data_IF_524740281790
#
_entry.id   IF_524740281790
#
_cell.length_a   1.000
_cell.length_b   1.000
_cell.length_c   1.000
_cell.angle_alpha   90.00
_cell.angle_beta   90.00
_cell.angle_gamma   90.00
#
_symmetry.space_group_name_H-M   'P 1'
#
loop_
_entity.id
_entity.type
_entity.pdbx_description
1 polymer ?
#
# COMPACT_ATOMS: atom_id res chain seq x y z
N UNK A 1 51.01 9.93 -26.73
CA UNK A 1 50.24 10.60 -25.01
C UNK A 1 48.70 11.35 -25.18
N UNK A 2 48.65 11.94 -25.79
CA UNK A 2 47.12 12.66 -26.38
C UNK A 2 45.86 11.30 -26.86
N UNK A 3 46.50 10.82 -27.25
CA UNK A 3 45.05 9.17 -28.05
C UNK A 3 44.72 8.46 -26.72
N UNK A 4 45.34 7.88 -25.59
CA UNK A 4 45.31 7.17 -24.30
C UNK A 4 44.74 8.08 -23.33
N UNK A 5 45.23 9.47 -23.15
CA UNK A 5 43.99 10.23 -22.24
C UNK A 5 42.64 10.37 -22.66
N UNK A 6 42.53 10.98 -24.14
CA UNK A 6 41.19 10.52 -24.72
C UNK A 6 40.64 9.56 -24.05
N UNK A 7 41.00 7.90 -24.50
CA UNK A 7 40.43 6.70 -24.61
C UNK A 7 39.95 6.63 -23.01
N UNK A 8 40.87 7.15 -22.01
CA UNK A 8 40.45 6.73 -20.76
C UNK A 8 39.44 8.03 -20.24
N UNK A 9 39.34 9.01 -20.60
CA UNK A 9 38.39 10.02 -20.27
C UNK A 9 36.95 9.19 -20.96
N UNK A 10 37.09 9.18 -22.16
CA UNK A 10 36.06 8.12 -22.81
C UNK A 10 35.56 6.81 -21.72
N UNK A 11 36.56 6.04 -21.38
CA UNK A 11 35.87 5.25 -20.36
C UNK A 11 34.98 6.11 -19.16
N UNK A 12 35.76 6.70 -18.81
CA UNK A 12 35.23 7.31 -17.40
C UNK A 12 33.83 7.94 -17.66
N UNK A 13 33.28 8.61 -18.88
CA UNK A 13 32.11 9.07 -19.05
C UNK A 13 31.07 8.27 -19.26
N UNK A 14 31.81 7.21 -19.64
CA UNK A 14 30.87 5.82 -20.29
C UNK A 14 30.08 5.25 -18.58
N UNK A 15 30.73 4.99 -17.59
CA UNK A 15 30.97 4.61 -15.98
C UNK A 15 29.62 5.00 -16.12
N UNK A 16 30.04 6.58 -15.46
CA UNK A 16 29.19 7.81 -15.15
C UNK A 16 28.08 7.65 -15.71
N UNK A 17 27.48 7.65 -16.87
CA UNK A 17 26.41 7.42 -17.82
C UNK A 17 25.50 6.70 -17.43
N UNK A 18 25.75 5.17 -16.78
CA UNK A 18 25.55 4.12 -16.77
C UNK A 18 24.98 4.11 -14.69
N UNK A 19 25.90 4.41 -14.36
CA UNK A 19 25.71 4.67 -12.92
C UNK A 19 24.61 5.88 -12.51
N UNK A 20 24.38 6.56 -13.53
CA UNK A 20 23.09 7.77 -13.03
C UNK A 20 21.79 7.60 -13.52
N UNK A 21 21.75 6.80 -14.34
CA UNK A 21 20.33 6.16 -15.26
C UNK A 21 20.36 5.04 -13.88
N UNK A 22 21.28 4.17 -13.71
CA UNK A 22 20.70 2.81 -12.82
C UNK A 22 20.40 3.29 -11.35
N UNK A 23 21.04 4.75 -10.77
CA UNK A 23 20.84 5.56 -9.57
C UNK A 23 19.42 5.98 -10.00
N UNK A 24 18.89 6.49 -10.81
CA UNK A 24 17.62 7.06 -11.25
C UNK A 24 16.20 5.70 -10.64
N UNK A 25 16.64 5.24 -11.49
CA UNK A 25 15.86 3.80 -11.72
C UNK A 25 15.74 3.23 -10.46
N UNK A 26 16.75 2.97 -9.59
CA UNK A 26 16.96 2.34 -7.76
C UNK A 26 16.23 3.10 -7.17
N UNK A 27 16.03 4.88 -7.16
CA UNK A 27 15.59 5.60 -6.47
C UNK A 27 14.11 5.53 -6.97
N UNK A 28 13.70 5.60 -7.85
CA UNK A 28 12.26 5.50 -8.20
C UNK A 28 11.56 4.04 -7.65
N UNK A 29 12.30 2.99 -7.89
CA UNK A 29 11.57 1.99 -7.47
C UNK A 29 11.43 1.79 -5.72
N UNK A 30 13.15 2.61 -5.24
CA UNK A 30 12.71 2.37 -3.84
C UNK A 30 11.19 3.41 -2.92
N UNK A 31 11.08 4.45 -4.05
CA UNK A 31 10.07 5.22 -4.06
C UNK A 31 8.96 4.39 -3.87
N UNK A 32 8.46 3.62 -4.93
CA UNK A 32 7.03 2.77 -4.68
C UNK A 32 7.18 1.94 -4.46
N UNK A 33 8.19 0.79 -3.29
CA UNK A 33 8.51 0.21 -2.53
C UNK A 33 8.19 0.45 -0.96
N UNK A 34 8.63 2.22 -0.84
CA UNK A 34 8.29 2.58 0.57
C UNK A 34 6.84 3.01 0.15
N UNK A 35 5.75 3.20 -0.54
CA UNK A 35 4.62 3.80 -0.07
C UNK A 35 4.48 2.03 -0.27
N UNK A 36 4.29 1.52 -1.02
CA UNK A 36 3.93 0.00 -0.82
C UNK A 36 3.81 -0.28 0.33
N UNK A 37 4.71 -0.15 1.27
CA UNK A 37 4.72 -1.31 2.46
C UNK A 37 4.06 -0.32 3.79
N UNK A 38 4.01 1.16 3.52
CA UNK A 38 3.43 2.19 4.26
C UNK A 38 1.94 1.37 3.84
N UNK A 39 1.06 1.51 2.87
CA UNK A 39 0.03 0.97 2.48
C UNK A 39 -0.72 -0.30 2.96
N UNK A 40 0.50 -1.39 2.63
CA UNK A 40 0.32 -2.55 3.84
C UNK A 40 0.12 -2.59 5.06
N UNK A 41 0.91 -1.36 5.80
CA UNK A 41 1.01 -1.34 7.07
C UNK A 41 -0.24 -0.94 7.53
N UNK A 42 -0.86 0.02 6.82
CA UNK A 42 -2.09 0.73 7.06
C UNK A 42 -3.57 -0.19 6.88
N UNK A 43 -3.50 -0.94 5.97
CA UNK A 43 -4.41 -2.33 5.67
C UNK A 43 -4.08 -3.06 6.50
N UNK A 44 -3.46 -3.65 6.92
CA UNK A 44 -2.90 -4.92 8.17
C UNK A 44 -3.91 -4.02 9.66
N UNK A 45 -3.11 -2.56 9.78
CA UNK A 45 -3.78 -1.88 11.18
C UNK A 45 -5.24 -1.60 11.03
N UNK A 46 -6.06 -1.32 9.85
CA UNK A 46 -7.51 -1.35 9.11
C UNK A 46 -8.11 -2.26 9.44
N UNK A 47 -7.30 -3.89 9.04
CA UNK A 47 -8.00 -5.29 9.21
C UNK A 47 -8.22 -5.53 10.43
N UNK A 48 -6.85 -5.35 11.75
CA UNK A 48 -7.31 -5.64 12.93
C UNK A 48 -7.96 -5.39 13.41
N UNK A 49 -8.20 -3.65 13.07
CA UNK A 49 -9.10 -3.19 14.24
C UNK A 49 -10.85 -3.36 13.78
N UNK A 50 -11.10 -3.77 12.11
CA UNK A 50 -11.93 -4.44 11.58
C UNK A 50 -12.77 -6.17 12.43
N UNK A 51 -11.35 -6.78 12.49
CA UNK A 51 -11.55 -7.88 12.83
C UNK A 51 -12.14 -7.70 14.76
N UNK A 52 -11.79 -6.56 15.37
CA UNK A 52 -12.00 -6.46 16.53
C UNK A 52 -13.89 -5.69 16.54
N UNK A 53 -13.71 -4.68 15.59
CA UNK A 53 -15.35 -4.53 15.58
C UNK A 53 -16.23 -5.31 15.12
N UNK A 54 -16.09 -6.65 14.37
CA UNK A 54 -17.36 -7.87 14.43
C UNK A 54 -17.18 -8.52 15.78
N UNK A 55 -16.44 -8.84 16.33
CA UNK A 55 -16.45 -9.17 17.41
C UNK A 55 -16.98 -8.32 18.76
N UNK A 56 -17.28 -7.15 18.74
CA UNK A 56 -17.91 -6.20 19.46
C UNK A 56 -19.20 -6.32 19.40
N UNK A 57 -20.22 -6.30 20.74
CA UNK A 57 -21.36 -6.37 20.15
C UNK A 57 -21.89 -4.44 19.99
N UNK A 58 -23.67 -4.96 19.25
CA UNK A 58 -24.20 -3.34 18.77
C UNK A 58 -24.19 -2.63 19.80
N UNK A 59 -24.65 -3.21 21.38
CA UNK A 59 -24.35 -1.97 22.28
C UNK A 59 -23.56 -1.00 22.71
N UNK A 60 -22.04 -1.79 22.18
CA UNK A 60 -20.79 -0.99 22.26
C UNK A 60 -20.14 -0.58 21.06
N UNK A 61 -21.09 0.12 20.07
CA UNK A 61 -20.38 0.48 18.55
C UNK A 61 -20.13 -0.31 17.81
N UNK A 62 -20.16 -1.55 18.18
CA UNK A 62 -19.46 -3.06 17.41
C UNK A 62 -20.18 -3.41 16.78
N UNK A 63 -19.87 -4.15 15.46
CA UNK A 63 -20.36 -4.79 14.36
C UNK A 63 -21.53 -6.10 14.54
N UNK A 64 -21.39 -6.73 16.29
CA UNK A 64 -22.76 -7.76 16.52
C UNK A 64 -22.07 -8.83 15.27
N UNK A 65 -21.36 -9.53 15.04
CA UNK A 65 -21.09 -10.23 13.90
C UNK A 65 -21.44 -10.03 12.68
N UNK A 66 -21.35 -8.85 11.86
CA UNK A 66 -21.78 -8.32 10.66
C UNK A 66 -21.25 -7.29 10.25
N UNK A 67 -20.68 -7.16 9.31
CA UNK A 67 -19.79 -5.86 8.27
C UNK A 67 -20.93 -5.26 7.57
N UNK A 68 -21.86 -5.56 7.05
CA UNK A 68 -22.94 -5.23 6.35
C UNK A 68 -23.40 -3.63 6.15
N UNK A 69 -23.48 -3.30 7.61
CA UNK A 69 -23.89 -2.11 7.83
C UNK A 69 -22.49 -0.83 7.66
N UNK A 70 -21.57 -1.36 7.00
CA UNK A 70 -20.16 -0.69 7.28
C UNK A 70 -20.25 0.10 6.07
N UNK A 71 -20.00 1.32 5.63
CA UNK A 71 -19.96 2.24 4.48
C UNK A 71 -18.25 2.73 4.92
N UNK A 72 -17.72 2.65 5.48
CA UNK A 72 -16.51 3.42 5.01
C UNK A 72 -15.70 2.81 6.35
N UNK A 73 -14.34 2.85 6.11
CA UNK A 73 -13.19 2.66 6.91
C UNK A 73 -12.91 3.35 8.56
N UNK A 74 -13.49 4.72 8.74
CA UNK A 74 -13.98 5.89 9.30
C UNK A 74 -14.36 4.30 10.81
N UNK A 75 -15.36 3.66 10.69
CA UNK A 75 -15.94 2.62 11.56
C UNK A 75 -15.15 1.87 12.47
N UNK A 76 -13.64 1.64 11.78
CA UNK A 76 -13.23 1.25 12.32
C UNK A 76 -11.59 2.22 12.92
N UNK A 77 -11.97 3.50 13.23
CA UNK A 77 -11.14 4.37 13.50
C UNK A 77 -10.01 4.65 12.85
N UNK A 78 -10.14 4.59 11.43
CA UNK A 78 -8.98 4.94 10.47
C UNK A 78 -9.71 6.27 9.62
N UNK A 79 -8.67 7.24 8.95
CA UNK A 79 -9.11 7.89 7.93
C UNK A 79 -9.73 7.66 6.60
N UNK A 80 -10.58 7.62 5.76
CA UNK A 80 -10.71 7.96 4.37
C UNK A 80 -9.48 8.15 3.74
N UNK A 81 -9.17 8.48 4.09
CA UNK A 81 -7.57 9.60 3.15
C UNK A 81 -6.26 10.16 4.49
N UNK A 82 -5.32 9.48 3.94
CA UNK A 82 -4.09 10.16 5.11
C UNK A 82 -3.18 10.21 3.91
N UNK A 83 -2.04 10.50 4.31
CA UNK A 83 -0.59 10.85 3.78
C UNK A 83 -0.34 9.80 2.97
N UNK A 84 -0.59 8.70 3.01
CA UNK A 84 0.23 7.45 2.39
C UNK A 84 -0.94 7.34 1.29
N UNK A 85 -2.34 7.07 1.46
CA UNK A 85 -3.21 6.95 0.58
C UNK A 85 -4.59 7.04 0.95
N UNK A 86 -5.63 6.85 -0.26
CA UNK A 86 -6.62 6.52 0.47
C UNK A 86 -7.66 5.18 0.25
N UNK A 87 -8.61 4.62 1.32
CA UNK A 87 -8.85 3.59 1.77
C UNK A 87 -10.35 3.44 1.24
N UNK A 88 -11.14 2.47 0.47
CA UNK A 88 -12.14 2.43 0.22
C UNK A 88 -12.88 0.99 0.42
N UNK A 89 -13.72 1.13 1.32
CA UNK A 89 -14.40 -0.21 1.28
C UNK A 89 -15.73 -0.83 0.29
N UNK A 90 -15.44 -1.79 -0.02
CA UNK A 90 -16.65 -2.25 -1.20
C UNK A 90 -16.93 -3.74 -0.94
N UNK A 91 -18.28 -4.17 -1.66
CA UNK A 91 -18.75 -5.58 -0.89
C UNK A 91 -18.85 -5.87 0.40
N UNK A 92 -19.44 -4.82 1.30
CA UNK A 92 -19.44 -5.42 2.73
C UNK A 92 -20.42 -6.34 2.67
N UNK A 93 -20.30 -7.75 3.36
CA UNK A 93 -20.99 -8.98 3.46
C UNK A 93 -20.43 -9.32 5.38
N UNK A 94 -21.32 -10.21 6.18
CA UNK A 94 -21.78 -10.48 7.24
C UNK A 94 -20.30 -10.77 7.46
N UNK A 95 -18.93 -11.24 7.52
CA UNK A 95 -17.84 -11.91 7.57
C UNK A 95 -16.93 -11.51 6.81
N UNK A 96 -17.22 -10.84 5.69
CA UNK A 96 -16.16 -10.12 5.15
C UNK A 96 -16.18 -8.63 4.39
N UNK A 97 -15.20 -7.85 3.44
CA UNK A 97 -15.09 -7.09 2.69
C UNK A 97 -14.22 -6.59 2.28
N UNK A 98 -14.17 -5.95 1.02
CA UNK A 98 -12.99 -5.98 0.13
C UNK A 98 -12.67 -4.33 0.41
N UNK A 99 -11.46 -4.40 0.85
CA UNK A 99 -10.59 -2.86 1.17
C UNK A 99 -9.85 -2.58 0.34
N UNK A 100 -9.69 -1.88 -0.50
CA UNK A 100 -8.69 -0.81 -1.89
C UNK A 100 -8.34 0.42 -1.32
N UNK A 101 -6.91 0.29 -0.92
CA UNK A 101 -5.95 1.03 -0.78
C UNK A 101 -5.37 1.54 -1.97
N UNK A 102 -5.13 2.93 -2.32
CA UNK A 102 -4.59 3.95 -3.80
C UNK A 102 -4.04 4.86 -2.72
N UNK A 103 -2.27 4.69 -3.58
CA UNK A 103 -1.27 5.59 -3.10
C UNK A 103 -1.32 6.74 -3.33
N UNK A 104 -1.00 7.69 -2.73
CA UNK A 104 -0.97 9.18 -2.89
C UNK A 104 -0.15 9.54 -4.18
N UNK A 105 1.42 8.98 -3.99
CA UNK A 105 2.19 9.60 -4.85
C UNK A 105 2.78 8.94 -6.08
N UNK A 106 3.28 7.69 -5.66
CA UNK A 106 3.54 6.72 -7.01
C UNK A 106 2.29 5.56 -7.50
N UNK A 107 1.16 5.39 -7.22
CA UNK A 107 0.03 5.17 -8.00
C UNK A 107 -0.29 3.75 -7.36
N UNK A 108 0.23 3.20 -6.24
CA UNK A 108 0.20 1.81 -5.34
C UNK A 108 -0.95 1.34 -5.70
N UNK A 109 -1.30 0.29 -5.67
CA UNK A 109 -2.92 -0.05 -5.48
C UNK A 109 -2.91 -1.65 -4.80
N UNK A 110 -3.41 -1.52 -3.70
CA UNK A 110 -3.61 -2.53 -2.81
C UNK A 110 -4.90 -2.95 -2.61
N UNK A 111 -5.42 -4.25 -3.05
CA UNK A 111 -6.42 -4.91 -3.07
C UNK A 111 -6.68 -6.13 -2.23
N UNK A 112 -7.48 -5.73 -0.73
CA UNK A 112 -7.33 -6.88 0.22
C UNK A 112 -8.72 -7.30 0.49
N UNK A 113 -8.75 -8.33 0.96
CA UNK A 113 -10.40 -8.91 1.19
C UNK A 113 -10.32 -9.23 3.03
N UNK A 114 -10.55 -8.46 3.59
CA UNK A 114 -10.47 -8.59 5.08
C UNK A 114 -11.48 -8.92 5.63
N UNK A 115 -11.73 -10.32 6.80
CA UNK A 115 -12.45 -11.22 6.99
C UNK A 115 -12.28 -11.26 9.10
N UNK A 116 -13.48 -11.30 9.64
CA UNK A 116 -13.17 -11.56 10.93
C UNK A 116 -11.87 -12.21 11.66
N UNK A 117 -10.93 -12.44 10.99
CA UNK A 117 -10.11 -12.97 11.09
C UNK A 117 -8.64 -11.92 10.69
N UNK A 118 -8.77 -10.71 10.31
CA UNK A 118 -8.03 -9.59 9.29
C UNK A 118 -7.97 -10.31 8.36
N UNK A 119 -6.53 -9.67 7.18
CA UNK A 119 -6.73 -10.01 5.70
C UNK A 119 -6.41 -10.91 5.45
N UNK A 120 -7.67 -12.03 4.58
CA UNK A 120 -7.82 -13.62 4.27
C UNK A 120 -6.89 -13.30 3.00
N UNK A 121 -6.14 -14.10 2.62
CA UNK A 121 -5.12 -14.74 1.26
C UNK A 121 -4.24 -13.64 0.71
N UNK A 122 -3.43 -13.53 0.21
CA UNK A 122 -2.71 -12.35 -0.62
C UNK A 122 -3.01 -11.47 -1.30
N UNK A 123 -3.03 -10.01 -0.63
CA UNK A 123 -3.71 -9.38 -1.49
C UNK A 123 -2.79 -8.83 -2.77
N UNK A 124 -3.93 -8.38 -3.78
CA UNK A 124 -3.31 -8.11 -4.73
C UNK A 124 -2.84 -6.52 -5.15
N UNK A 125 -1.94 -6.30 -5.59
CA UNK A 125 -0.96 -5.30 -5.61
C UNK A 125 -0.38 -4.86 -6.84
N UNK A 126 -1.00 -3.69 -6.93
CA UNK A 126 -0.69 -3.82 -8.28
C UNK A 126 0.44 -2.25 -8.39
N UNK A 127 1.37 -2.38 -9.20
CA UNK A 127 2.70 -1.03 -8.69
C UNK A 127 2.46 -0.48 -10.56
N UNK A 128 2.78 0.69 -10.37
CA UNK A 128 2.49 1.56 -11.58
C UNK A 128 3.58 1.25 -12.46
#
# INVERSE_FOLDING_TARGET
MGQQQLLLIVLGTIIVGVAVVVGINMFTTGAINAERDALLQDVNNIASTAAAYWRKPAALGGGARDFSAVTDVVVFGADSSNANGTYVLSAPAVTSFTLTATGANEGVIIVALVTQNGVSGTPTITMP
#
